data_IF_175383486987
#
_entry.id   IF_175383486987
#
_cell.length_a   1.000
_cell.length_b   1.000
_cell.length_c   1.000
_cell.angle_alpha   90.00
_cell.angle_beta   90.00
_cell.angle_gamma   90.00
#
_symmetry.space_group_name_H-M   'P 1'
#
loop_
_entity.id
_entity.type
_entity.pdbx_description
1 polymer ?
#
# COMPACT_ATOMS: atom_id res chain seq x y z
N UNK A 1 10.47 19.11 20.66
CA UNK A 1 9.75 18.27 19.81
C UNK A 1 10.63 17.64 18.98
N UNK A 2 10.80 18.49 17.58
CA UNK A 2 11.73 18.44 16.34
C UNK A 2 12.93 17.38 16.24
N UNK A 3 13.77 18.25 17.58
CA UNK A 3 14.95 17.34 17.75
C UNK A 3 15.52 16.17 18.71
N UNK A 4 14.34 16.52 19.26
CA UNK A 4 14.31 14.79 20.43
C UNK A 4 13.46 13.89 18.75
N UNK A 5 12.50 13.90 18.22
CA UNK A 5 12.34 12.86 17.15
C UNK A 5 13.48 12.67 16.02
N UNK A 6 14.26 13.54 15.57
CA UNK A 6 15.28 13.93 14.94
C UNK A 6 16.63 12.56 15.08
N UNK A 7 16.69 12.85 16.42
CA UNK A 7 17.92 12.21 17.73
C UNK A 7 17.83 10.53 17.40
N UNK A 8 16.08 10.64 18.05
CA UNK A 8 15.43 9.28 17.71
C UNK A 8 15.38 8.44 16.63
N UNK A 9 15.00 8.93 15.34
CA UNK A 9 15.68 8.65 14.10
C UNK A 9 16.78 8.08 13.63
N UNK A 10 17.70 9.31 13.97
CA UNK A 10 19.15 8.83 13.75
C UNK A 10 19.92 7.62 14.33
N UNK A 11 18.75 7.36 15.49
CA UNK A 11 19.26 5.84 15.99
C UNK A 11 18.23 4.84 15.67
N UNK A 12 17.28 4.97 15.20
CA UNK A 12 16.77 4.00 14.15
C UNK A 12 17.98 4.05 12.87
N UNK A 13 18.10 4.70 12.17
CA UNK A 13 18.83 4.98 11.20
C UNK A 13 20.14 4.31 11.14
N UNK A 14 21.17 4.47 11.83
CA UNK A 14 21.75 3.75 13.06
C UNK A 14 21.69 2.28 13.09
N UNK A 15 20.58 1.35 13.12
CA UNK A 15 20.69 -0.23 12.58
C UNK A 15 19.56 -0.94 13.96
N UNK A 16 19.69 0.55 14.83
CA UNK A 16 18.94 -0.06 16.40
C UNK A 16 17.69 -0.62 15.96
N UNK A 17 16.55 -1.29 16.73
CA UNK A 17 15.39 -1.81 16.79
C UNK A 17 14.71 -1.27 17.84
N UNK A 18 15.08 0.21 18.51
CA UNK A 18 14.31 0.48 19.78
C UNK A 18 15.11 2.13 20.11
N UNK A 19 13.68 3.15 19.91
CA UNK A 19 13.69 4.40 20.41
C UNK A 19 14.87 4.50 21.44
N UNK A 20 15.76 5.72 21.81
CA UNK A 20 16.33 6.15 23.06
C UNK A 20 15.65 7.21 23.16
N UNK A 21 16.01 7.03 24.70
CA UNK A 21 15.79 8.05 25.29
C UNK A 21 16.54 9.85 25.37
N UNK A 22 15.72 10.66 24.52
CA UNK A 22 15.85 11.88 24.86
C UNK A 22 15.64 13.01 25.93
N UNK A 23 16.45 13.40 26.51
CA UNK A 23 16.28 14.30 27.70
C UNK A 23 16.48 15.99 27.01
N UNK A 24 15.78 16.28 26.70
CA UNK A 24 15.13 17.75 26.28
C UNK A 24 15.68 18.98 27.61
N UNK A 25 16.71 19.21 27.55
CA UNK A 25 17.23 20.51 28.85
C UNK A 25 17.54 21.82 27.97
N UNK A 26 17.04 22.96 28.70
CA UNK A 26 16.90 24.30 28.50
C UNK A 26 17.91 25.16 29.06
N UNK A 27 18.35 25.86 29.01
CA UNK A 27 19.26 27.22 29.43
C UNK A 27 18.58 28.55 29.37
N UNK A 28 18.27 28.66 30.32
CA UNK A 28 17.93 30.44 30.31
C UNK A 28 18.94 31.49 30.98
N UNK A 29 19.14 32.30 30.50
CA UNK A 29 19.98 33.32 30.86
C UNK A 29 19.66 34.74 30.58
N UNK A 30 18.73 35.00 30.94
CA UNK A 30 17.47 36.49 30.74
C UNK A 30 17.79 37.16 31.93
N UNK A 31 18.02 38.47 31.80
CA UNK A 31 17.40 39.76 32.78
C UNK A 31 15.99 39.12 34.06
N UNK A 32 14.89 38.80 33.30
CA UNK A 32 13.61 38.28 34.19
C UNK A 32 13.81 37.15 34.95
N UNK A 33 14.04 37.05 36.28
CA UNK A 33 13.96 35.44 37.53
C UNK A 33 13.37 35.85 37.99
N UNK A 34 12.44 34.29 38.63
CA UNK A 34 12.35 33.55 38.03
C UNK A 34 11.90 33.51 36.29
N UNK A 35 12.18 32.25 35.72
CA UNK A 35 11.79 32.33 34.17
C UNK A 35 10.39 32.12 34.20
N UNK A 36 9.65 33.38 33.52
CA UNK A 36 8.43 33.86 33.69
C UNK A 36 7.41 32.51 32.82
N UNK A 37 7.87 32.17 32.16
CA UNK A 37 6.86 31.53 30.91
C UNK A 37 6.68 29.92 31.40
N UNK A 38 5.89 29.13 31.08
CA UNK A 38 5.75 27.76 30.72
C UNK A 38 6.80 27.10 29.62
N UNK A 39 7.12 25.77 30.98
CA UNK A 39 7.51 24.87 30.47
C UNK A 39 7.34 23.68 29.47
N UNK A 40 6.05 23.51 29.89
CA UNK A 40 5.30 22.77 29.71
C UNK A 40 4.56 23.00 28.20
N UNK A 41 4.84 22.44 26.23
CA UNK A 41 4.39 22.86 25.43
C UNK A 41 3.43 22.72 25.01
N UNK A 42 2.36 21.74 25.97
CA UNK A 42 0.83 21.98 25.87
C UNK A 42 0.12 22.74 26.21
N UNK A 43 0.80 23.92 26.95
CA UNK A 43 0.12 24.65 27.49
C UNK A 43 0.00 25.89 26.72
N UNK A 44 1.06 25.58 25.61
CA UNK A 44 0.48 26.49 23.80
C UNK A 44 -0.55 26.02 23.53
N UNK A 45 -1.58 25.16 23.95
CA UNK A 45 -2.51 24.66 22.98
C UNK A 45 -4.25 25.83 23.56
N UNK A 46 -5.24 25.74 22.86
CA UNK A 46 -6.33 26.61 23.56
C UNK A 46 -6.99 25.51 24.45
N UNK A 47 -6.31 24.30 24.48
CA UNK A 47 -7.44 23.26 25.49
C UNK A 47 -6.47 22.43 25.71
N UNK A 48 -5.22 23.06 26.53
CA UNK A 48 -3.94 21.67 27.07
C UNK A 48 -4.43 20.58 27.88
N UNK A 49 -5.61 20.23 28.38
CA UNK A 49 -6.13 18.94 28.81
C UNK A 49 -6.24 18.12 27.83
N UNK A 50 -7.08 18.70 26.85
CA UNK A 50 -7.48 17.75 25.52
C UNK A 50 -6.28 17.36 24.66
N UNK A 51 -4.93 18.84 24.56
CA UNK A 51 -3.47 18.14 23.91
C UNK A 51 -2.79 17.22 24.86
N UNK A 52 -2.94 16.83 26.07
CA UNK A 52 -2.40 15.99 26.86
C UNK A 52 -3.07 14.55 26.79
N UNK A 53 -4.31 14.40 26.51
CA UNK A 53 -4.88 13.07 26.34
C UNK A 53 -4.50 12.56 25.16
N UNK A 54 -4.60 13.96 24.23
CA UNK A 54 -4.17 13.48 22.27
C UNK A 54 -2.96 12.96 22.48
N UNK A 55 -1.89 13.59 23.03
CA UNK A 55 0.04 13.38 22.72
C UNK A 55 0.74 12.44 23.35
N UNK A 56 0.01 12.29 24.74
CA UNK A 56 0.24 11.13 25.69
C UNK A 56 -0.56 9.89 25.97
N UNK A 57 -1.63 9.55 25.27
CA UNK A 57 -2.25 8.79 25.21
C UNK A 57 -1.98 7.74 24.33
N UNK A 58 -2.25 6.34 24.67
CA UNK A 58 -1.91 5.31 23.25
C UNK A 58 -3.08 5.56 21.85
N UNK A 59 -2.42 6.00 21.06
CA UNK A 59 -2.91 6.07 19.76
C UNK A 59 -4.01 5.39 19.13
N UNK A 60 -5.43 5.95 19.16
CA UNK A 60 -6.61 5.30 18.68
C UNK A 60 -6.41 4.52 17.65
N UNK A 61 -6.45 3.34 17.30
CA UNK A 61 -6.88 2.12 16.44
C UNK A 61 -8.07 2.51 15.69
N UNK A 62 -8.08 3.05 14.66
CA UNK A 62 -10.02 1.99 13.46
C UNK A 62 -9.68 1.17 12.98
N UNK A 63 -9.86 0.15 13.87
CA UNK A 63 -10.35 -1.26 13.29
C UNK A 63 -11.87 -1.17 12.27
N UNK A 64 -11.38 -1.03 10.83
CA UNK A 64 -12.29 -1.19 10.17
C UNK A 64 -13.02 -2.19 9.87
N UNK A 65 -11.88 -3.40 9.95
CA UNK A 65 -12.92 -4.77 9.78
C UNK A 65 -13.71 -5.24 11.31
N UNK A 66 -14.15 -4.76 11.67
CA UNK A 66 -15.19 -4.95 12.96
C UNK A 66 -16.10 -4.12 12.56
N UNK A 67 -16.33 -2.51 11.79
CA UNK A 67 -17.08 -1.81 11.98
C UNK A 67 -18.42 -2.58 10.96
N UNK A 68 -19.57 -2.92 10.97
CA UNK A 68 -20.52 -3.15 10.39
C UNK A 68 -20.71 -1.77 9.27
N UNK A 69 -20.92 -2.94 7.88
CA UNK A 69 -21.43 -1.93 6.69
C UNK A 69 -22.47 -0.52 6.99
N UNK A 70 -23.34 -1.03 7.48
CA UNK A 70 -24.71 0.03 7.82
C UNK A 70 -24.22 0.89 8.51
N UNK A 71 -23.32 0.83 9.73
CA UNK A 71 -22.75 1.74 10.49
C UNK A 71 -21.75 2.44 9.80
N UNK A 72 -20.60 1.80 8.68
CA UNK A 72 -19.91 2.33 7.63
C UNK A 72 -20.72 3.92 6.75
N UNK A 73 -21.58 3.10 6.65
CA UNK A 73 -22.23 4.29 6.01
C UNK A 73 -22.81 6.05 6.18
N UNK A 74 -22.55 5.92 7.99
CA UNK A 74 -23.30 6.91 8.16
C UNK A 74 -22.29 7.62 8.54
N UNK A 75 -20.48 7.31 8.11
CA UNK A 75 -19.35 7.80 8.35
C UNK A 75 -19.31 9.08 6.89
N UNK A 76 -20.31 9.52 6.29
CA UNK A 76 -19.89 10.68 5.84
C UNK A 76 -19.01 10.51 4.55
N UNK A 77 -18.04 11.84 4.97
CA UNK A 77 -17.16 11.54 3.67
C UNK A 77 -15.85 10.66 3.98
N UNK A 78 -15.89 9.72 5.27
CA UNK A 78 -14.67 8.76 5.40
C UNK A 78 -15.19 7.62 5.43
N UNK A 79 -16.64 7.46 5.04
CA UNK A 79 -17.19 6.19 4.66
C UNK A 79 -16.49 5.38 3.54
N UNK A 80 -16.57 6.27 2.40
CA UNK A 80 -15.75 5.53 0.72
C UNK A 80 -14.85 4.82 1.22
N UNK A 81 -13.76 5.67 2.09
CA UNK A 81 -12.60 4.91 1.87
C UNK A 81 -12.48 3.79 2.99
N UNK A 82 -13.12 3.55 4.20
CA UNK A 82 -13.42 2.79 5.36
C UNK A 82 -13.88 1.36 4.27
N UNK A 83 -15.29 1.95 3.58
CA UNK A 83 -15.59 0.73 2.91
C UNK A 83 -15.43 -0.26 2.15
N UNK A 84 -14.12 0.69 0.93
CA UNK A 84 -13.35 -0.26 0.43
C UNK A 84 -12.53 -1.19 0.79
N UNK A 85 -11.58 -0.24 1.86
CA UNK A 85 -10.66 -0.63 2.34
C UNK A 85 -10.64 -2.00 3.46
N UNK A 86 -12.19 -2.12 3.88
CA UNK A 86 -12.52 -3.40 4.89
C UNK A 86 -12.60 -4.30 3.53
N UNK A 87 -12.90 -4.40 2.61
CA UNK A 87 -13.28 -5.41 1.40
C UNK A 87 -12.57 -5.10 0.23
N UNK A 88 -11.28 -4.74 0.73
CA UNK A 88 -9.81 -4.63 -0.91
C UNK A 88 -9.61 -6.06 -1.11
N UNK A 89 -9.61 -7.22 0.04
CA UNK A 89 -9.01 -8.07 0.16
C UNK A 89 -9.90 -9.50 -0.35
N UNK A 90 -11.70 -9.34 -0.33
CA UNK A 90 -12.50 -10.28 -0.73
C UNK A 90 -12.08 -10.54 -1.67
N UNK A 91 -13.15 -11.54 -2.27
CA UNK A 91 -12.52 -12.03 -3.81
C UNK A 91 -14.19 -11.35 -4.64
N UNK A 92 -15.01 -11.03 -3.96
CA UNK A 92 -15.99 -10.34 -4.63
C UNK A 92 -16.35 -9.19 -3.75
N UNK A 93 -16.97 -8.47 -4.78
CA UNK A 93 -17.40 -6.86 -4.20
C UNK A 93 -18.76 -6.83 -4.25
N UNK A 94 -20.15 -7.39 -5.13
CA UNK A 94 -20.86 -7.08 -5.53
C UNK A 94 -21.90 -6.88 -3.70
N UNK A 95 -21.49 -7.84 -3.03
CA UNK A 95 -22.09 -7.95 -2.02
C UNK A 95 -21.98 -6.39 -0.74
N UNK A 96 -21.11 -5.27 -1.83
CA UNK A 96 -21.24 -4.11 -1.20
C UNK A 96 -21.57 -2.89 -1.91
N UNK A 97 -22.12 -3.63 -3.25
CA UNK A 97 -22.09 -2.53 -3.92
C UNK A 97 -23.60 -1.63 -3.60
N UNK A 98 -24.86 -1.81 -2.87
CA UNK A 98 -25.88 -1.27 -2.32
C UNK A 98 -25.24 0.02 -1.41
N UNK A 99 -24.31 -0.76 -0.39
CA UNK A 99 -23.76 0.17 0.79
C UNK A 99 -22.71 1.74 -0.38
N UNK A 100 -21.97 0.92 -0.89
CA UNK A 100 -21.38 1.86 -1.95
C UNK A 100 -21.86 3.25 -2.77
N UNK A 101 -23.27 2.80 -3.74
CA UNK A 101 -24.22 3.55 -4.14
C UNK A 101 -24.95 4.60 -3.30
N UNK A 102 -25.52 4.19 -1.59
CA UNK A 102 -25.75 4.35 -0.89
C UNK A 102 -24.91 6.06 -0.38
N UNK A 103 -23.63 5.40 -0.01
CA UNK A 103 -22.51 6.53 0.11
C UNK A 103 -22.37 7.64 -1.01
N UNK A 104 -22.50 7.19 -2.27
CA UNK A 104 -21.68 8.15 -3.38
C UNK A 104 -22.99 8.99 -3.50
N UNK A 105 -24.55 8.51 -3.41
CA UNK A 105 -25.85 9.26 -3.85
C UNK A 105 -26.34 10.34 -2.35
N UNK A 106 -25.55 9.71 -1.22
CA UNK A 106 -25.74 10.90 -0.16
C UNK A 106 -25.04 12.58 -0.40
N UNK A 107 -24.39 12.40 -1.28
CA UNK A 107 -23.17 13.62 -1.56
C UNK A 107 -21.73 13.87 -0.74
N UNK A 108 -21.91 12.76 -0.16
CA UNK A 108 -20.89 13.26 1.21
C UNK A 108 -19.31 12.93 0.67
N UNK A 109 -19.22 11.96 -0.57
CA UNK A 109 -17.82 11.66 -1.34
C UNK A 109 -17.64 12.86 -2.35
N UNK A 110 -16.33 13.28 -1.92
CA UNK A 110 -16.35 14.80 -2.83
C UNK A 110 -15.22 13.97 -3.90
N UNK A 111 -14.78 14.44 -4.85
CA UNK A 111 -13.86 14.19 -6.53
C UNK A 111 -12.50 13.94 -6.17
N UNK A 112 -12.22 14.81 -4.47
CA UNK A 112 -10.60 13.95 -4.18
C UNK A 112 -11.32 12.60 -3.35
N UNK A 113 -11.72 12.71 -2.89
CA UNK A 113 -12.24 11.09 -2.04
C UNK A 113 -12.37 10.17 -2.94
N UNK A 114 -12.75 10.44 -4.10
CA UNK A 114 -13.29 9.44 -5.40
C UNK A 114 -11.84 9.03 -6.29
N UNK A 115 -11.14 10.48 -6.43
CA UNK A 115 -9.57 10.15 -6.90
C UNK A 115 -8.91 9.64 -5.68
N UNK A 116 -8.44 9.61 -4.63
CA UNK A 116 -7.97 9.08 -3.31
C UNK A 116 -7.83 7.72 -3.82
N UNK A 117 -9.60 7.05 -3.53
CA UNK A 117 -9.98 5.88 -3.87
C UNK A 117 -9.53 5.11 -4.87
N UNK A 118 -9.75 5.71 -5.90
CA UNK A 118 -8.85 5.27 -7.08
C UNK A 118 -7.40 5.19 -7.43
N UNK A 119 -6.63 5.52 -6.42
CA UNK A 119 -5.52 5.79 -6.49
C UNK A 119 -5.10 4.44 -5.95
N UNK A 120 -5.62 4.25 -4.32
CA UNK A 120 -5.83 3.24 -3.55
C UNK A 120 -6.14 2.26 -4.21
N UNK A 121 -7.44 1.94 -5.28
CA UNK A 121 -7.56 0.19 -5.62
C UNK A 121 -6.53 0.31 -7.12
N UNK A 122 -5.91 1.59 -7.72
CA UNK A 122 -4.91 1.07 -8.49
C UNK A 122 -3.65 0.44 -7.93
N UNK A 123 -3.35 0.61 -6.54
CA UNK A 123 -2.03 0.11 -6.12
C UNK A 123 -2.22 -1.19 -5.28
N UNK A 124 -3.57 -1.33 -5.26
CA UNK A 124 -3.79 -2.43 -3.80
C UNK A 124 -4.67 -3.58 -5.12
N UNK A 125 -5.15 -3.52 -5.92
CA UNK A 125 -6.46 -4.19 -6.32
C UNK A 125 -6.15 -5.08 -7.71
N UNK A 126 -6.97 -6.12 -8.06
CA UNK A 126 -7.16 -6.67 -8.99
C UNK A 126 -8.03 -6.06 -10.19
N UNK A 127 -7.24 -5.68 -11.12
CA UNK A 127 -8.14 -4.44 -12.37
C UNK A 127 -9.77 -4.72 -12.56
N UNK A 128 -9.22 -6.67 -13.30
CA UNK A 128 -10.27 -6.88 -13.95
C UNK A 128 -11.31 -7.41 -12.76
N UNK A 129 -11.20 -7.44 -11.52
CA UNK A 129 -12.72 -7.39 -10.14
C UNK A 129 -13.14 -6.11 -9.89
N UNK A 130 -11.99 -4.91 -9.85
CA UNK A 130 -12.75 -3.74 -10.26
C UNK A 130 -13.70 -3.28 -11.07
N UNK A 131 -13.39 -3.43 -12.11
CA UNK A 131 -13.90 -3.44 -13.39
C UNK A 131 -15.23 -3.36 -13.70
N UNK A 132 -16.09 -4.45 -13.09
CA UNK A 132 -17.39 -5.26 -12.91
C UNK A 132 -18.08 -4.26 -12.27
N UNK A 133 -17.38 -4.51 -10.51
CA UNK A 133 -17.89 -3.54 -9.52
C UNK A 133 -17.96 -2.50 -9.78
N UNK A 134 -17.37 -1.55 -10.39
CA UNK A 134 -16.90 -0.02 -10.68
C UNK A 134 -18.24 0.17 -11.86
N UNK A 135 -18.50 -0.93 -12.81
CA UNK A 135 -19.73 -0.91 -13.70
C UNK A 135 -20.91 -1.44 -13.16
N UNK A 136 -21.01 -2.07 -12.51
CA UNK A 136 -22.12 -2.03 -11.31
C UNK A 136 -22.75 -1.14 -10.58
N UNK A 137 -21.69 -0.27 -10.09
CA UNK A 137 -21.59 1.27 -9.55
C UNK A 137 -22.88 1.95 -10.32
N UNK A 138 -21.99 2.10 -11.15
CA UNK A 138 -22.20 3.43 -12.19
C UNK A 138 -23.34 2.88 -12.96
N UNK A 139 -24.06 2.76 -12.61
CA UNK A 139 -25.52 2.23 -13.78
C UNK A 139 -26.69 2.56 -12.70
N UNK A 140 -25.94 2.22 -11.20
CA UNK A 140 -26.82 2.49 -10.21
C UNK A 140 -26.76 4.22 -10.02
N UNK A 141 -26.09 4.69 -10.47
CA UNK A 141 -25.70 6.41 -9.97
C UNK A 141 -25.07 6.90 -11.29
N UNK A 142 -26.13 7.00 -11.64
CA UNK A 142 -25.74 8.37 -13.21
C UNK A 142 -24.92 9.36 -12.95
N UNK A 143 -25.25 10.07 -11.90
CA UNK A 143 -24.55 11.42 -11.55
C UNK A 143 -22.85 11.33 -12.01
N UNK A 144 -22.44 9.68 -11.15
CA UNK A 144 -21.17 9.72 -11.16
C UNK A 144 -20.63 8.59 -12.19
N UNK A 145 -21.52 8.05 -13.20
CA UNK A 145 -21.17 7.79 -14.24
C UNK A 145 -20.34 7.75 -15.38
N UNK A 146 -19.98 8.92 -15.97
CA UNK A 146 -19.15 9.40 -16.66
C UNK A 146 -17.44 8.67 -15.80
N UNK A 147 -17.54 9.30 -14.94
CA UNK A 147 -16.51 9.27 -13.93
C UNK A 147 -15.96 8.10 -13.39
N UNK A 148 -17.15 7.40 -13.27
CA UNK A 148 -16.54 5.71 -12.76
C UNK A 148 -16.25 5.34 -13.71
N UNK A 149 -17.02 5.18 -15.31
CA UNK A 149 -16.05 4.86 -15.86
C UNK A 149 -14.69 5.00 -16.78
N UNK A 150 -14.36 6.57 -16.55
CA UNK A 150 -12.92 6.42 -16.52
C UNK A 150 -12.54 5.94 -15.65
N UNK A 151 -12.44 5.95 -14.67
CA UNK A 151 -11.91 4.91 -13.78
C UNK A 151 -11.82 3.10 -14.05
N UNK A 152 -13.06 2.97 -14.40
CA UNK A 152 -13.03 1.58 -14.67
C UNK A 152 -12.23 1.28 -16.25
N UNK A 153 -12.11 2.24 -16.97
CA UNK A 153 -11.10 2.12 -18.19
C UNK A 153 -9.46 2.17 -17.63
N UNK A 154 -9.11 3.50 -16.81
CA UNK A 154 -7.86 3.53 -16.28
C UNK A 154 -7.26 2.34 -15.42
N UNK A 155 -8.39 1.60 -14.87
CA UNK A 155 -7.74 0.35 -14.34
C UNK A 155 -7.47 -0.47 -15.00
N UNK A 156 -8.65 -0.71 -16.09
CA UNK A 156 -8.43 -2.22 -16.64
C UNK A 156 -7.03 -1.65 -17.83
N UNK A 157 -7.02 -0.70 -18.24
CA UNK A 157 -5.66 -0.39 -19.50
C UNK A 157 -4.14 -0.44 -18.21
N UNK A 158 -4.31 0.06 -17.22
CA UNK A 158 -2.88 -0.64 -15.98
C UNK A 158 -2.83 -1.89 -15.79
N UNK A 159 -4.42 -2.42 -15.73
CA UNK A 159 -4.37 -4.11 -15.53
C UNK A 159 -3.38 -5.14 -16.82
N UNK A 160 -3.88 -4.47 -17.98
CA UNK A 160 -3.27 -4.54 -19.26
C UNK A 160 -2.07 -4.83 -19.16
N UNK A 161 -1.62 -3.07 -19.01
CA UNK A 161 -0.05 -3.02 -19.01
C UNK A 161 0.72 -3.62 -18.03
N UNK A 162 0.68 -3.65 -16.85
CA UNK A 162 0.62 -4.55 -15.95
C UNK A 162 1.39 -6.13 -16.22
N UNK A 163 0.18 -7.18 -16.96
CA UNK A 163 -0.14 -8.37 -17.42
C UNK A 163 0.87 -8.50 -18.47
N UNK A 164 0.82 -7.86 -19.65
CA UNK A 164 1.85 -7.59 -20.58
C UNK A 164 3.51 -7.29 -20.47
N UNK A 165 3.98 -6.73 -19.04
CA UNK A 165 5.16 -6.41 -18.60
C UNK A 165 5.57 -7.66 -18.09
N UNK A 166 4.60 -8.26 -17.28
CA UNK A 166 4.94 -9.78 -16.57
C UNK A 166 5.16 -10.53 -17.45
N UNK A 167 4.01 -10.50 -18.14
CA UNK A 167 3.88 -11.75 -19.40
C UNK A 167 5.31 -12.07 -19.96
N UNK A 168 5.77 -10.64 -20.25
CA UNK A 168 7.14 -10.30 -21.25
C UNK A 168 8.59 -10.72 -20.52
N UNK A 169 8.39 -10.45 -19.14
CA UNK A 169 9.21 -10.69 -18.31
C UNK A 169 9.59 -12.35 -18.08
N UNK A 170 8.33 -12.90 -17.89
CA UNK A 170 8.67 -14.59 -17.63
C UNK A 170 8.41 -15.24 -19.03
N UNK A 171 7.69 -14.89 -20.09
CA UNK A 171 8.44 -15.69 -21.05
C UNK A 171 9.83 -15.19 -21.79
N UNK A 172 10.52 -14.34 -21.31
CA UNK A 172 11.77 -13.82 -21.59
C UNK A 172 12.72 -14.95 -20.83
N UNK A 173 12.71 -15.25 -19.38
CA UNK A 173 13.37 -15.92 -18.53
C UNK A 173 12.66 -17.27 -18.66
N UNK A 174 11.52 -17.81 -19.42
CA UNK A 174 11.34 -19.35 -19.73
C UNK A 174 11.97 -19.54 -20.63
N UNK A 175 12.28 -18.44 -21.99
CA UNK A 175 12.98 -18.75 -22.81
C UNK A 175 14.60 -18.77 -22.87
N UNK A 176 15.33 -17.63 -22.20
CA UNK A 176 16.71 -17.80 -21.93
C UNK A 176 17.28 -19.42 -21.38
N UNK A 177 15.89 -19.94 -20.27
CA UNK A 177 15.70 -21.31 -19.35
C UNK A 177 16.06 -21.89 -20.33
N UNK A 178 14.69 -22.34 -21.44
CA UNK A 178 15.01 -22.97 -22.51
C UNK A 178 15.95 -23.24 -23.20
N UNK A 179 16.31 -22.79 -23.53
CA UNK A 179 17.51 -22.20 -24.63
C UNK A 179 18.92 -22.49 -23.78
N UNK A 180 19.06 -22.55 -22.83
CA UNK A 180 20.22 -22.85 -21.68
C UNK A 180 20.15 -24.22 -21.71
N UNK A 181 19.24 -24.64 -21.18
CA UNK A 181 18.93 -26.52 -21.49
C UNK A 181 19.22 -27.17 -22.85
N UNK A 182 18.39 -26.48 -23.79
CA UNK A 182 18.57 -27.05 -25.19
C UNK A 182 20.36 -26.50 -25.96
N UNK A 183 21.31 -25.94 -24.92
CA UNK A 183 22.76 -26.06 -25.02
C UNK A 183 23.01 -26.70 -24.53
N UNK A 184 23.12 -26.59 -23.12
CA UNK A 184 23.40 -27.78 -22.26
C UNK A 184 23.54 -29.16 -22.87
N UNK A 185 22.27 -29.86 -23.18
CA UNK A 185 22.03 -30.93 -23.92
C UNK A 185 22.83 -31.28 -25.01
N UNK A 186 23.00 -30.19 -26.34
CA UNK A 186 23.87 -30.32 -27.40
C UNK A 186 25.68 -30.56 -26.60
N UNK A 187 25.76 -29.65 -25.33
CA UNK A 187 27.26 -29.84 -25.17
C UNK A 187 27.55 -31.43 -24.68
N UNK A 188 26.77 -31.40 -23.53
CA UNK A 188 26.71 -32.98 -23.39
C UNK A 188 26.49 -34.36 -24.13
N UNK A 189 26.16 -33.77 -25.38
CA UNK A 189 26.19 -35.10 -26.49
C UNK A 189 27.42 -34.78 -27.51
N UNK A 190 28.02 -33.55 -27.16
CA UNK A 190 29.31 -33.35 -27.85
C UNK A 190 30.95 -33.81 -26.82
N UNK A 191 30.42 -34.07 -25.58
CA UNK A 191 30.79 -34.77 -24.39
C UNK A 191 31.84 -33.68 -23.54
N UNK A 192 31.40 -32.67 -23.77
CA UNK A 192 31.96 -31.74 -22.67
C UNK A 192 31.76 -31.43 -21.25
N UNK A 193 32.29 -31.75 -20.20
CA UNK A 193 32.24 -31.80 -19.00
C UNK A 193 31.37 -31.59 -18.23
N UNK A 194 30.32 -31.99 -17.57
CA UNK A 194 29.61 -31.41 -16.48
C UNK A 194 29.63 -29.48 -16.11
N UNK A 195 30.66 -29.93 -15.21
CA UNK A 195 31.39 -28.52 -14.63
C UNK A 195 31.61 -27.63 -15.85
N UNK A 196 31.81 -27.59 -16.60
CA UNK A 196 32.29 -26.82 -17.63
C UNK A 196 30.71 -26.25 -18.15
N UNK A 197 29.80 -27.15 -18.65
CA UNK A 197 28.10 -26.99 -19.00
C UNK A 197 27.60 -26.00 -17.78
N UNK A 198 27.91 -26.24 -16.76
CA UNK A 198 26.94 -25.66 -15.69
C UNK A 198 27.98 -24.52 -15.67
N UNK A 199 29.36 -24.11 -16.06
CA UNK A 199 29.48 -22.56 -15.48
C UNK A 199 29.51 -21.58 -17.17
N UNK A 200 29.07 -22.15 -18.16
CA UNK A 200 29.16 -21.70 -19.39
C UNK A 200 27.42 -21.61 -19.65
N UNK A 201 26.88 -22.04 -19.01
CA UNK A 201 24.99 -22.42 -19.34
C UNK A 201 24.06 -21.17 -17.63
N UNK A 202 24.97 -21.29 -17.27
CA UNK A 202 24.45 -20.95 -15.96
C UNK A 202 23.52 -21.36 -15.08
N UNK A 203 23.54 -22.97 -15.63
CA UNK A 203 21.90 -23.65 -14.87
C UNK A 203 22.66 -24.15 -13.94
N UNK A 204 21.99 -24.97 -12.81
CA UNK A 204 22.20 -25.54 -11.68
C UNK A 204 22.79 -26.66 -11.84
N UNK A 205 23.37 -27.75 -10.83
CA UNK A 205 24.24 -28.37 -11.38
C UNK A 205 23.12 -30.08 -11.42
N UNK A 206 21.90 -29.70 -10.48
CA UNK A 206 20.98 -30.78 -10.23
C UNK A 206 20.07 -30.42 -11.79
N UNK A 207 19.84 -29.41 -12.47
CA UNK A 207 19.07 -29.14 -13.90
C UNK A 207 20.10 -30.00 -14.74
N UNK A 208 21.33 -30.06 -14.47
CA UNK A 208 22.42 -30.64 -15.33
C UNK A 208 22.32 -32.40 -15.62
N UNK A 209 22.11 -32.73 -14.11
CA UNK A 209 21.95 -33.96 -13.78
C UNK A 209 20.64 -34.61 -14.49
N UNK A 210 19.74 -34.15 -14.35
CA UNK A 210 18.20 -34.11 -15.03
C UNK A 210 18.31 -34.47 -16.41
N UNK A 211 19.26 -33.51 -17.18
CA UNK A 211 19.25 -33.60 -18.38
C UNK A 211 19.95 -35.07 -18.84
N UNK A 212 20.77 -35.90 -18.52
CA UNK A 212 21.52 -36.52 -18.72
C UNK A 212 21.09 -38.36 -18.37
N UNK A 213 19.64 -38.50 -18.08
CA UNK A 213 18.97 -40.15 -18.36
C UNK A 213 18.35 -39.81 -19.85
#
# INVERSE_FOLDING_TARGET
MRYAIAAMQRHLDGGHTKLPLVVPMLFYHGATTPYPWSLNWLDCFADPQLASELYISPFPLVDVTVIPDDEIVRHRRVALLELIQKHIRQRDLMGIVEQLTTILLSGDANDRQLKTLFNYLLQTGNARRFGRFIHEVAQRVPQHRERLMTIAERLQEVGRRKGKREGRLEGRQEGQHAEALRIAQRMLADGIARETVVKITGLTADEIAALAH
#
